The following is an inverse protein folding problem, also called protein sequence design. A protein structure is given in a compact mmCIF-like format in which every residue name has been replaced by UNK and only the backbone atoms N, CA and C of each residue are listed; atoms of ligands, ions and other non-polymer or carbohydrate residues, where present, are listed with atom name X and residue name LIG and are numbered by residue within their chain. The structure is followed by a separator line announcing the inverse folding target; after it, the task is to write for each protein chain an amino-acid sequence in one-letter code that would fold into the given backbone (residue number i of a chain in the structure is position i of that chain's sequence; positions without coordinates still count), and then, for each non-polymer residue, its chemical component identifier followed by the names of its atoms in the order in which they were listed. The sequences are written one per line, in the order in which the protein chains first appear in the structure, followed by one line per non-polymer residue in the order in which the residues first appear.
data_IF_337097383494
#
_entry.id   IF_337097383494
#
_cell.length_a   1.000
_cell.length_b   1.000
_cell.length_c   1.000
_cell.angle_alpha   90.00
_cell.angle_beta   90.00
_cell.angle_gamma   90.00
#
_symmetry.space_group_name_H-M   'P 1'
#
loop_
_entity.id
_entity.type
_entity.pdbx_description
1 polymer ?
#
# COMPACT_ATOMS: atom_id res chain seq x y z
N UNK A 1 1.43 19.49 3.92
CA UNK A 1 0.16 18.25 3.31
C UNK A 1 1.19 18.35 2.20
N UNK A 2 1.50 16.76 1.59
CA UNK A 2 2.31 16.31 0.79
C UNK A 2 1.21 16.38 -0.37
N UNK A 3 1.85 16.70 -1.49
CA UNK A 3 1.36 16.46 -2.94
C UNK A 3 0.41 14.89 -2.96
N UNK A 4 1.53 13.90 -2.67
CA UNK A 4 0.92 12.71 -2.70
C UNK A 4 -0.31 12.15 -1.70
N UNK A 5 -0.76 12.73 -1.11
CA UNK A 5 -1.96 12.73 0.19
C UNK A 5 -2.92 12.93 -0.63
N UNK A 6 -2.94 14.42 -1.86
CA UNK A 6 -4.09 15.31 -2.07
C UNK A 6 -4.26 14.23 -3.42
N UNK A 7 -2.99 13.71 -3.82
CA UNK A 7 -3.86 12.67 -5.34
C UNK A 7 -4.72 11.45 -5.07
N UNK A 8 -4.72 11.00 -3.75
CA UNK A 8 -5.76 10.09 -3.31
C UNK A 8 -7.40 10.61 -2.89
N UNK A 9 -7.33 11.90 -2.39
CA UNK A 9 -8.28 12.09 -1.77
C UNK A 9 -9.14 13.11 -2.77
N UNK A 10 -8.63 13.48 -3.63
CA UNK A 10 -8.92 14.89 -4.72
C UNK A 10 -8.95 14.09 -5.93
N UNK A 11 -9.18 13.23 -6.78
CA UNK A 11 -9.56 12.58 -8.17
C UNK A 11 -9.39 13.24 -9.06
N UNK A 12 -9.88 14.40 -9.03
CA UNK A 12 -10.19 15.39 -10.20
C UNK A 12 -9.51 16.34 -10.64
N UNK A 13 -8.47 17.36 -9.87
CA UNK A 13 -7.99 18.72 -10.01
C UNK A 13 -6.65 18.26 -9.78
N UNK A 14 -6.08 17.41 -8.68
CA UNK A 14 -4.47 17.32 -8.59
C UNK A 14 -4.00 15.90 -9.24
N UNK A 15 -4.65 15.54 -9.60
CA UNK A 15 -4.12 14.22 -10.57
C UNK A 15 -3.51 14.74 -11.60
N UNK A 16 -4.36 15.44 -12.48
CA UNK A 16 -3.57 16.01 -13.87
C UNK A 16 -2.78 16.55 -13.81
N UNK A 17 -2.06 17.36 -12.54
CA UNK A 17 -1.29 18.32 -12.60
C UNK A 17 0.70 17.49 -11.85
N UNK A 18 0.24 16.54 -11.42
CA UNK A 18 1.52 16.01 -10.61
C UNK A 18 2.20 15.07 -12.07
N UNK A 19 3.03 15.58 -11.51
CA UNK A 19 4.71 14.57 -12.55
C UNK A 19 4.65 13.40 -12.51
N UNK A 20 4.41 13.23 -11.47
CA UNK A 20 4.90 11.83 -10.99
C UNK A 20 3.45 10.54 -11.05
N UNK A 21 2.03 11.29 -11.80
CA UNK A 21 1.09 10.48 -11.67
C UNK A 21 1.23 9.05 -12.37
N UNK A 22 1.56 8.66 -13.17
CA UNK A 22 2.40 7.66 -13.85
C UNK A 22 3.37 7.34 -13.67
N UNK A 23 4.31 7.64 -12.73
CA UNK A 23 5.44 7.37 -11.97
C UNK A 23 5.13 5.78 -11.19
N UNK A 24 5.89 4.87 -11.30
CA UNK A 24 5.50 3.69 -10.24
C UNK A 24 6.37 4.02 -9.01
N UNK A 25 5.57 3.44 -7.86
CA UNK A 25 6.39 3.70 -6.62
C UNK A 25 7.99 3.67 -6.27
N UNK A 26 8.91 4.54 -5.59
CA UNK A 26 9.77 4.59 -5.09
C UNK A 26 10.23 3.78 -4.81
N UNK A 27 11.03 1.84 -5.30
CA UNK A 27 11.10 0.84 -4.05
C UNK A 27 11.86 0.18 -5.68
N UNK A 28 11.94 -1.13 -5.35
CA UNK A 28 11.90 -2.32 -5.58
C UNK A 28 10.94 -3.14 -6.50
N UNK A 29 10.69 -3.60 -7.55
CA UNK A 29 9.62 -4.59 -7.83
C UNK A 29 10.11 -5.99 -7.41
N UNK A 30 9.35 -6.51 -6.53
CA UNK A 30 9.49 -8.12 -5.82
C UNK A 30 8.90 -9.08 -6.74
N UNK A 31 7.44 -8.45 -6.84
CA UNK A 31 6.47 -9.95 -7.13
C UNK A 31 5.47 -9.25 -8.65
N UNK A 32 5.39 -9.60 -9.60
CA UNK A 32 4.04 -9.26 -10.70
C UNK A 32 3.84 -10.54 -11.16
N UNK A 33 2.65 -10.03 -11.18
CA UNK A 33 1.26 -11.48 -11.52
C UNK A 33 0.12 -11.06 -12.10
N UNK A 34 -0.28 -11.14 -13.19
CA UNK A 34 -1.36 -10.45 -13.62
C UNK A 34 -1.48 -9.31 -13.64
N UNK A 35 -2.92 -8.41 -13.42
CA UNK A 35 -2.52 -7.10 -13.07
C UNK A 35 -2.17 -6.27 -11.98
N UNK A 36 -1.06 -7.06 -11.42
CA UNK A 36 -0.90 -6.77 -9.74
C UNK A 36 0.44 -6.60 -10.11
N UNK A 37 1.04 -6.04 -8.97
CA UNK A 37 3.20 -5.67 -9.01
C UNK A 37 2.77 -5.55 -7.17
N UNK A 38 3.93 -6.16 -6.70
CA UNK A 38 4.71 -5.70 -5.30
C UNK A 38 5.73 -5.16 -5.61
N UNK A 39 5.86 -3.91 -4.96
CA UNK A 39 7.29 -3.26 -4.80
C UNK A 39 7.76 -2.82 -3.46
N UNK A 40 8.62 -3.60 -3.06
CA UNK A 40 9.25 -2.93 -1.77
C UNK A 40 9.67 -2.20 -1.35
N UNK A 41 9.75 -1.33 -0.47
CA UNK A 41 10.25 0.52 0.02
C UNK A 41 11.03 0.33 1.16
N UNK A 42 12.14 0.47 1.22
CA UNK A 42 13.02 0.76 2.48
C UNK A 42 12.55 2.08 3.07
N UNK A 43 11.87 2.44 4.08
CA UNK A 43 11.51 3.20 4.91
C UNK A 43 12.64 4.62 5.01
N UNK A 44 14.03 4.13 5.42
CA UNK A 44 15.16 4.42 5.35
C UNK A 44 15.84 5.87 4.81
N UNK A 45 15.63 4.46 3.48
CA UNK A 45 16.09 4.85 2.11
C UNK A 45 15.06 5.91 1.56
N UNK A 46 13.67 5.87 1.78
CA UNK A 46 12.61 6.45 0.91
C UNK A 46 11.80 7.11 2.40
N UNK A 47 12.68 7.84 3.15
CA UNK A 47 12.01 8.19 4.09
C UNK A 47 10.37 9.13 4.03
N UNK A 48 10.72 9.97 3.18
CA UNK A 48 9.54 10.87 2.92
C UNK A 48 7.98 10.38 2.31
N UNK A 49 8.17 9.67 1.28
CA UNK A 49 7.75 8.73 0.97
C UNK A 49 7.17 7.53 1.87
N UNK A 50 7.51 6.83 2.66
CA UNK A 50 7.03 5.67 3.50
C UNK A 50 6.54 6.51 4.66
N UNK A 51 7.18 7.88 5.08
CA UNK A 51 5.89 9.02 6.00
C UNK A 51 4.61 8.89 5.81
N UNK A 52 4.34 9.92 4.19
CA UNK A 52 3.55 10.14 3.97
C UNK A 52 2.05 9.50 4.02
N UNK A 53 2.97 7.67 3.10
CA UNK A 53 1.55 6.28 3.21
C UNK A 53 1.77 6.21 4.80
N UNK A 54 2.42 6.70 5.45
CA UNK A 54 2.08 6.10 6.95
C UNK A 54 0.92 7.29 7.26
N UNK A 55 1.04 8.76 7.44
CA UNK A 55 -0.01 9.54 7.48
C UNK A 55 -1.11 9.25 6.90
N UNK A 56 -1.42 8.91 5.40
CA UNK A 56 -2.62 8.59 4.80
C UNK A 56 -2.99 7.18 5.51
N UNK A 57 -2.14 6.09 6.08
CA UNK A 57 -2.59 5.06 6.44
C UNK A 57 -3.50 5.23 7.74
N UNK A 58 -3.27 6.27 8.57
CA UNK A 58 -3.62 6.78 9.54
C UNK A 58 -5.00 7.07 9.83
N UNK A 59 -5.58 7.40 8.35
CA UNK A 59 -6.88 7.86 8.40
C UNK A 59 -7.59 7.10 8.39
N UNK A 60 -7.42 5.65 8.55
CA UNK A 60 -7.98 4.36 8.15
C UNK A 60 -8.11 3.33 9.42
N UNK A 61 -6.75 3.50 9.68
CA UNK A 61 -5.83 3.08 10.83
C UNK A 61 -5.76 3.87 12.66
N UNK A 62 -6.87 3.53 13.06
CA UNK A 62 -6.47 4.12 14.40
C UNK A 62 -5.81 4.14 15.26
N UNK A 63 -5.41 2.60 15.39
CA UNK A 63 -4.32 2.10 15.88
C UNK A 63 -2.89 2.33 15.52
N UNK A 64 -2.82 3.08 14.33
CA UNK A 64 -1.28 3.11 13.71
C UNK A 64 -1.03 4.21 14.45
N UNK A 65 0.29 3.49 15.48
CA UNK A 65 1.45 4.65 16.38
C UNK A 65 2.23 5.16 15.37
N UNK A 66 3.18 4.33 15.19
CA UNK A 66 4.26 4.73 14.13
C UNK A 66 4.22 5.16 12.56
N UNK A 67 4.43 6.71 12.88
CA UNK A 67 3.72 7.47 11.23
C UNK A 67 5.25 8.61 10.87
N UNK A 68 6.53 8.51 12.37
CA UNK A 68 7.38 9.37 12.12
C UNK A 68 9.00 8.86 11.58
N UNK A 69 9.10 7.38 12.80
CA UNK A 69 10.29 6.72 12.88
C UNK A 69 9.42 5.65 11.63
N UNK A 70 10.27 5.93 10.37
CA UNK A 70 9.77 4.60 9.46
C UNK A 70 11.00 4.26 9.00
N UNK A 71 12.25 4.25 9.47
CA UNK A 71 13.88 3.62 9.13
C UNK A 71 13.55 2.59 9.26
N UNK A 72 13.37 1.50 10.26
CA UNK A 72 13.02 0.13 10.89
C UNK A 72 12.15 -0.18 10.08
N UNK A 73 11.15 -0.14 9.42
CA UNK A 73 10.37 -0.73 8.17
C UNK A 73 10.92 -0.55 7.16
N UNK A 74 10.55 -2.06 6.19
CA UNK A 74 9.95 -2.18 4.99
C UNK A 74 8.82 -2.36 4.56
N UNK A 75 8.04 -1.57 3.75
CA UNK A 75 6.76 -1.19 3.09
C UNK A 75 6.76 -1.97 1.76
N UNK A 76 5.38 -2.76 1.71
CA UNK A 76 5.35 -3.84 0.62
C UNK A 76 3.82 -2.90 -0.20
N UNK A 77 4.00 -2.64 -1.16
CA UNK A 77 2.87 -1.98 -1.81
C UNK A 77 2.46 -2.33 -2.68
N UNK A 78 0.99 -3.09 -3.02
CA UNK A 78 0.38 -3.46 -3.85
C UNK A 78 0.06 -2.55 -4.78
N UNK A 79 0.09 -2.58 -6.04
CA UNK A 79 -0.25 -1.71 -7.69
C UNK A 79 -1.13 -2.54 -8.40
N UNK A 80 -2.15 -2.14 -8.61
CA UNK A 80 -2.87 -2.42 -9.94
C UNK A 80 -2.65 -1.75 -11.10
N UNK A 81 -2.67 -3.01 -11.95
CA UNK A 81 -2.18 -2.56 -13.61
C UNK A 81 -3.36 -2.18 -14.31
N UNK A 82 -3.50 -0.98 -14.76
CA UNK A 82 -5.02 -0.89 -15.71
C UNK A 82 -6.07 -1.18 -14.93
N UNK A 83 -6.39 0.05 -13.68
CA UNK A 83 -7.79 -0.36 -13.00
C UNK A 83 -9.16 -0.37 -14.16
N UNK A 84 -9.49 -1.60 -13.44
CA UNK A 84 -10.69 -1.98 -14.22
C UNK A 84 -11.73 -0.70 -14.26
N UNK A 85 -12.71 -0.91 -15.53
CA UNK A 85 -13.37 0.29 -15.66
C UNK A 85 -14.73 0.89 -14.56
N UNK A 86 -15.05 -0.24 -13.47
CA UNK A 86 -15.97 -0.10 -12.70
C UNK A 86 -15.90 0.80 -11.86
N UNK A 87 -14.57 1.23 -11.59
CA UNK A 87 -14.65 2.44 -10.80
C UNK A 87 -14.58 3.74 -11.70
N UNK A 88 -15.47 4.35 -12.04
CA UNK A 88 -15.50 5.53 -12.96
C UNK A 88 -14.59 6.59 -12.31
N UNK A 89 -13.40 6.70 -12.94
CA UNK A 89 -11.89 7.58 -12.57
C UNK A 89 -12.78 8.81 -13.90
N UNK A 90 -13.87 9.97 -13.31
CA UNK A 90 -14.05 10.65 -13.56
C UNK A 90 -13.16 11.95 -13.76
N UNK A 91 -12.85 12.17 -14.90
CA UNK A 91 -11.48 12.71 -15.41
C UNK A 91 -10.03 12.07 -16.40
N UNK A 92 -10.74 11.14 -16.61
CA UNK A 92 -9.69 10.95 -17.88
C UNK A 92 -10.08 11.48 -19.19
N UNK A 93 -9.23 12.64 -19.99
CA UNK A 93 -9.03 13.27 -20.99
C UNK A 93 -8.78 11.93 -22.11
N UNK A 94 -9.57 11.84 -23.09
CA UNK A 94 -8.90 10.87 -24.67
C UNK A 94 -7.62 11.10 -24.28
N UNK A 95 -6.89 11.63 -24.19
CA UNK A 95 -5.36 11.76 -24.73
C UNK A 95 -4.50 11.10 -23.74
N UNK A 96 -4.09 9.50 -24.46
CA UNK A 96 -2.75 8.94 -24.00
C UNK A 96 -2.83 7.51 -23.02
N UNK A 97 -3.32 6.76 -23.74
CA UNK A 97 -2.87 4.64 -23.10
C UNK A 97 -1.61 4.93 -22.35
N UNK A 98 -1.63 5.46 -21.31
CA UNK A 98 -0.39 5.60 -20.11
C UNK A 98 -0.66 4.31 -19.27
N UNK A 99 -0.27 3.06 -18.88
CA UNK A 99 -0.87 2.20 -18.32
C UNK A 99 -0.34 2.94 -16.92
N UNK A 100 -2.08 3.04 -16.06
CA UNK A 100 -1.79 3.73 -15.00
C UNK A 100 -1.63 2.63 -13.84
N UNK A 101 -0.51 3.27 -12.85
CA UNK A 101 -0.57 2.16 -12.01
C UNK A 101 -0.88 3.14 -10.07
N UNK A 102 -1.32 2.34 -9.93
CA UNK A 102 -2.30 2.53 -8.63
C UNK A 102 -1.94 2.13 -7.56
N UNK A 103 -1.34 2.50 -6.56
CA UNK A 103 -1.45 1.57 -5.21
C UNK A 103 -2.61 1.93 -4.42
N UNK A 104 -2.83 0.32 -4.48
CA UNK A 104 -4.41 -0.20 -3.54
C UNK A 104 -4.18 -0.59 -2.26
N UNK A 105 -3.14 -0.93 -1.77
CA UNK A 105 -2.78 -1.49 -0.25
C UNK A 105 -1.35 -1.45 -0.05
N UNK A 106 -0.77 -1.96 1.30
CA UNK A 106 0.40 -2.24 1.98
C UNK A 106 0.41 -3.25 2.51
N UNK A 107 1.22 -3.82 2.88
CA UNK A 107 1.85 -4.23 4.89
C UNK A 107 2.97 -3.39 4.51
N UNK A 108 3.46 -2.77 5.67
CA UNK A 108 4.74 -2.95 6.95
C UNK A 108 5.34 -4.34 7.80
N UNK A 109 6.67 -4.14 7.51
CA UNK A 109 7.36 -5.30 8.66
C UNK A 109 8.84 -4.70 8.42
N UNK A 110 8.50 -5.05 10.22
CA UNK A 110 10.21 -4.54 10.72
C UNK A 110 11.60 -5.09 10.71
N UNK A 111 11.90 -4.72 10.23
CA UNK A 111 13.37 -4.87 9.21
C UNK A 111 14.16 -5.98 10.50
N UNK A 112 14.10 -5.86 11.47
CA UNK A 112 14.54 -6.43 12.99
C UNK A 112 13.48 -6.46 13.95
N UNK A 113 12.27 -7.72 13.80
CA UNK A 113 11.45 -7.87 14.98
C UNK A 113 11.70 -8.85 15.66
N UNK A 114 11.66 -8.80 17.22
CA UNK A 114 12.06 -9.23 18.08
C UNK A 114 11.27 -10.69 18.23
N UNK A 115 9.82 -10.54 18.08
CA UNK A 115 9.10 -11.37 18.15
C UNK A 115 8.31 -12.29 16.63
N UNK A 116 9.39 -11.90 15.94
CA UNK A 116 9.67 -12.42 14.42
C UNK A 116 8.11 -12.29 13.85
N UNK A 117 7.67 -11.08 14.11
CA UNK A 117 6.61 -10.91 13.49
C UNK A 117 7.26 -10.75 11.95
N UNK A 118 5.96 -11.22 11.17
CA UNK A 118 5.65 -11.05 9.84
C UNK A 118 5.03 -9.97 8.98
N UNK A 119 4.28 -9.45 9.89
CA UNK A 119 4.17 -8.19 9.48
C UNK A 119 3.29 -7.06 10.90
N UNK A 120 4.01 -5.92 10.40
CA UNK A 120 3.37 -5.25 11.71
C UNK A 120 1.71 -4.37 11.46
N UNK A 121 1.80 -3.84 10.03
CA UNK A 121 0.48 -3.61 9.83
C UNK A 121 -0.33 -3.81 8.51
N UNK A 122 -1.46 -3.72 7.65
CA UNK A 122 -1.99 -4.18 6.86
C UNK A 122 -3.10 -3.32 6.08
N UNK A 123 -3.09 -2.71 5.10
CA UNK A 123 -4.42 -2.12 4.73
C UNK A 123 -4.39 -2.10 3.31
N UNK A 124 -5.83 -2.56 2.96
CA UNK A 124 -6.51 -2.24 1.67
C UNK A 124 -7.11 -0.75 1.57
N UNK A 125 -6.95 -0.06 0.62
CA UNK A 125 -7.51 1.04 0.60
C UNK A 125 -8.96 0.86 0.42
N UNK A 126 -9.81 1.97 0.60
CA UNK A 126 -11.41 1.49 0.79
C UNK A 126 -11.61 1.43 -0.24
N UNK A 127 -12.01 2.08 -1.71
CA UNK A 127 -12.35 1.76 -3.28
C UNK A 127 -11.63 0.38 -3.38
N UNK A 128 -11.10 -0.34 -3.21
CA UNK A 128 -10.56 -1.46 -3.44
C UNK A 128 -11.15 -2.58 -2.91
N UNK A 129 -11.46 -2.14 -1.24
CA UNK A 129 -11.61 -3.61 -0.30
C UNK A 129 -12.82 -4.54 -1.33
N UNK A 130 -12.56 -5.64 -0.54
CA UNK A 130 -13.75 -6.71 -0.79
C UNK A 130 -13.54 -6.90 -2.29
N UNK A 131 -12.49 -7.10 -2.71
CA UNK A 131 -12.01 -7.93 -3.73
C UNK A 131 -10.70 -8.84 -4.22
N UNK A 132 -10.58 -9.22 -2.74
CA UNK A 132 -9.52 -10.34 -2.43
C UNK A 132 -8.24 -9.55 -1.96
N UNK A 133 -8.01 -8.19 -2.27
CA UNK A 133 -6.48 -8.28 -2.42
C UNK A 133 -5.63 -8.26 -0.72
N UNK A 134 -6.89 -8.22 -0.12
CA UNK A 134 -6.14 -8.17 1.45
C UNK A 134 -5.53 -9.73 1.48
N UNK A 135 -5.75 -10.81 1.17
CA UNK A 135 -5.47 -12.26 1.02
C UNK A 135 -4.20 -12.30 -0.16
N UNK A 136 -3.71 -11.27 -0.97
CA UNK A 136 -3.14 -11.30 -2.12
C UNK A 136 -1.36 -10.81 -0.91
N UNK A 137 -1.92 -9.57 0.01
CA UNK A 137 -0.86 -8.95 0.96
C UNK A 137 -0.66 -10.05 2.11
N UNK A 138 -1.67 -10.57 2.48
CA UNK A 138 -1.18 -11.41 3.59
C UNK A 138 0.29 -12.72 2.97
N UNK A 139 -0.69 -13.02 1.85
CA UNK A 139 0.32 -14.26 0.91
C UNK A 139 1.63 -14.05 0.78
N UNK A 140 2.07 -12.76 0.26
CA UNK A 140 3.30 -12.42 0.30
C UNK A 140 3.83 -11.81 1.41
N UNK A 141 3.28 -11.26 2.21
CA UNK A 141 3.90 -11.84 3.77
C UNK A 141 4.53 -13.14 4.16
N UNK A 142 3.25 -13.85 4.16
CA UNK A 142 3.73 -15.40 4.49
C UNK A 142 5.02 -15.52 3.87
N UNK A 143 5.11 -15.51 2.71
CA UNK A 143 5.97 -15.92 1.95
C UNK A 143 7.63 -15.30 1.63
N UNK A 144 7.33 -13.92 2.11
CA UNK A 144 8.46 -13.90 2.12
C UNK A 144 9.75 -14.13 3.33
N UNK A 145 8.54 -14.14 4.73
CA UNK A 145 9.05 -14.64 5.97
C UNK A 145 9.10 -15.83 5.98
N UNK A 146 8.83 -16.74 4.93
CA UNK A 146 9.02 -18.66 4.50
C UNK A 146 10.31 -18.39 3.80
N UNK A 147 10.98 -17.20 2.98
CA UNK A 147 12.24 -17.27 1.96
C UNK A 147 13.01 -17.09 2.72
N UNK A 148 12.79 -16.01 4.00
CA UNK A 148 14.26 -15.70 4.92
C UNK A 148 14.25 -16.45 5.99
N UNK A 149 13.51 -17.46 5.86
CA UNK A 149 13.64 -18.87 7.14
C UNK A 149 12.89 -18.34 8.06
N UNK A 150 12.15 -17.24 8.52
CA UNK A 150 11.03 -16.90 9.90
C UNK A 150 10.01 -17.44 9.84
N UNK A 151 9.64 -18.14 10.57
CA UNK A 151 8.24 -18.56 10.78
C UNK A 151 7.69 -17.60 11.61
N UNK A 152 7.11 -16.70 11.69
CA UNK A 152 5.98 -15.60 12.27
C UNK A 152 4.65 -15.41 12.00
N UNK A 153 4.07 -14.72 13.19
CA UNK A 153 2.78 -14.43 12.72
C UNK A 153 2.27 -13.01 12.59
N UNK A 154 1.20 -11.87 12.48
CA UNK A 154 0.99 -11.25 12.74
C UNK A 154 1.20 -10.45 13.79
N UNK A 155 1.74 -8.97 14.10
CA UNK A 155 2.23 -8.26 15.38
C UNK A 155 0.49 -8.31 16.47
N UNK A 156 -0.78 -8.28 15.65
CA UNK A 156 -1.98 -8.00 16.34
C UNK A 156 -2.93 -8.87 15.60
N UNK A 157 -3.47 -9.90 15.85
CA UNK A 157 -4.67 -10.52 15.68
C UNK A 157 -5.65 -9.84 14.86
N UNK A 158 -5.58 -8.35 15.84
CA UNK A 158 -6.80 -7.70 15.77
C UNK A 158 -7.44 -6.83 14.56
N UNK A 159 -6.27 -7.11 13.67
CA UNK A 159 -6.37 -6.32 12.44
C UNK A 159 -7.26 -6.54 11.58
N UNK A 160 -7.48 -7.99 11.71
CA UNK A 160 -8.53 -8.87 10.63
C UNK A 160 -10.10 -7.93 11.36
N UNK A 161 -10.65 -7.11 12.43
CA UNK A 161 -11.28 -6.49 12.90
C UNK A 161 -12.08 -5.18 11.91
N UNK A 162 -10.88 -4.58 11.58
CA UNK A 162 -10.49 -3.99 10.67
C UNK A 162 -11.49 -4.00 9.09
N UNK A 163 -11.64 -4.53 8.63
CA UNK A 163 -12.00 -5.39 7.37
C UNK A 163 -13.24 -5.12 7.27
N UNK A 164 -13.73 -5.64 8.63
CA UNK A 164 -14.99 -5.77 9.09
C UNK A 164 -16.38 -4.83 9.23
N UNK A 165 -15.96 -4.03 9.86
CA UNK A 165 -16.66 -2.56 10.23
C UNK A 165 -16.99 -1.29 9.65
N UNK A 166 -16.72 -1.61 8.04
CA UNK A 166 -17.57 -0.25 7.68
C UNK A 166 -18.72 -1.03 7.37
N UNK A 167 -20.32 -0.35 8.25
CA UNK A 167 -21.84 -0.46 7.68
C UNK A 167 -22.15 -0.07 6.45
N UNK A 168 -23.01 -1.08 5.90
CA UNK A 168 -23.81 -0.96 4.94
C UNK A 168 -23.94 0.42 4.34
#
# INVERSE_FOLDING_TARGET
MSKYLITVLNANMTQKACPHRNAPPPGVNVYTKDNYSIYEIDGEKNKLYAQNLCLFAKLFLDTKSVFYDVTTFLYYLLVAHNPTPDIPITGLGEDGIGQQEQVVGFFSKEKMSWDNNNLACILVFPPWQKQGLGQILMGASYEMSKREGRLGGPEKRMHFQVLQRLPY
#
